data_IF_951258804401
#
_entry.id   IF_951258804401
#
_cell.length_a   1.000
_cell.length_b   1.000
_cell.length_c   1.000
_cell.angle_alpha   90.00
_cell.angle_beta   90.00
_cell.angle_gamma   90.00
#
_symmetry.space_group_name_H-M   'P 1'
#
loop_
_entity.id
_entity.type
_entity.pdbx_description
1 polymer ?
#
# COMPACT_ATOMS: atom_id res chain seq x y z
N UNK A 1 -0.73 42.76 34.28
CA UNK A 1 0.46 42.69 34.81
C UNK A 1 1.45 42.01 34.20
N UNK A 2 1.85 42.34 32.84
CA UNK A 2 3.66 42.96 33.09
C UNK A 2 3.88 41.37 32.99
N UNK A 3 5.01 40.76 32.35
CA UNK A 3 5.67 41.66 31.32
C UNK A 3 6.67 41.09 30.26
N UNK A 4 7.15 41.91 29.31
CA UNK A 4 7.88 41.77 27.93
C UNK A 4 9.32 41.50 28.32
N UNK A 5 10.06 40.27 28.04
CA UNK A 5 11.39 40.34 27.68
C UNK A 5 11.94 40.28 26.25
N UNK A 6 12.64 41.28 25.57
CA UNK A 6 13.63 41.08 24.43
C UNK A 6 14.81 41.34 25.13
N UNK A 7 15.65 40.51 24.47
CA UNK A 7 17.59 40.43 24.51
C UNK A 7 17.71 40.00 23.16
N UNK A 8 18.06 40.31 21.97
CA UNK A 8 19.44 41.03 21.69
C UNK A 8 20.07 40.54 20.61
N UNK A 9 20.13 42.06 19.72
CA UNK A 9 21.43 41.46 18.65
C UNK A 9 22.73 41.48 19.21
N UNK A 10 23.34 40.82 18.48
CA UNK A 10 24.81 41.28 17.83
C UNK A 10 25.17 40.92 16.77
N UNK A 11 25.61 42.43 16.32
CA UNK A 11 26.25 41.77 15.28
C UNK A 11 27.97 41.78 15.53
N UNK A 12 28.28 40.85 14.45
CA UNK A 12 29.80 41.23 14.26
C UNK A 12 30.03 41.00 13.22
N UNK A 13 30.78 42.40 12.48
CA UNK A 13 31.49 42.20 11.21
C UNK A 13 32.82 41.81 10.88
N UNK A 14 32.82 41.97 9.41
CA UNK A 14 34.30 41.57 8.76
C UNK A 14 35.41 40.24 9.22
N UNK A 15 35.69 39.72 7.77
CA UNK A 15 36.69 39.98 7.56
C UNK A 15 36.82 39.45 6.02
N UNK A 16 37.09 39.85 5.36
CA UNK A 16 37.45 39.94 3.82
C UNK A 16 38.56 38.59 3.51
N UNK A 17 38.74 37.61 3.26
CA UNK A 17 39.84 37.28 2.24
C UNK A 17 39.36 36.48 1.09
N UNK A 18 40.04 37.31 -0.33
CA UNK A 18 39.80 36.73 -1.59
C UNK A 18 40.84 35.67 -1.85
N UNK A 19 40.41 34.41 -2.05
CA UNK A 19 41.38 33.31 -2.70
C UNK A 19 40.66 32.69 -3.95
N UNK A 20 41.33 33.25 -5.38
CA UNK A 20 40.95 32.42 -6.52
C UNK A 20 42.01 31.71 -6.74
N UNK A 21 41.34 30.45 -6.96
CA UNK A 21 41.71 29.73 -7.32
C UNK A 21 41.25 28.21 -8.41
N UNK A 22 40.98 28.66 -9.33
CA UNK A 22 40.91 27.67 -10.78
C UNK A 22 40.41 25.90 -10.61
N UNK A 23 39.75 26.01 -11.21
CA UNK A 23 39.21 25.14 -11.96
C UNK A 23 39.56 23.55 -11.30
N UNK A 24 38.01 22.59 -11.23
CA UNK A 24 37.71 21.28 -11.82
C UNK A 24 36.55 21.21 -12.28
N UNK A 25 36.27 21.22 -13.63
CA UNK A 25 35.13 20.81 -14.34
C UNK A 25 34.76 19.45 -13.48
N UNK A 26 34.28 19.46 -12.13
CA UNK A 26 33.58 18.43 -11.72
C UNK A 26 32.48 17.42 -13.15
N UNK A 27 32.66 16.72 -14.09
CA UNK A 27 31.04 16.69 -13.87
C UNK A 27 30.21 15.71 -13.02
N UNK A 28 29.27 16.30 -13.08
CA UNK A 28 28.02 16.23 -12.23
C UNK A 28 27.60 15.22 -12.45
N UNK A 29 27.86 14.23 -12.29
CA UNK A 29 27.38 12.80 -11.87
C UNK A 29 25.70 13.11 -12.51
N UNK A 30 24.85 14.05 -12.81
CA UNK A 30 23.17 13.90 -12.21
C UNK A 30 22.95 11.66 -11.97
N UNK A 31 22.59 11.80 -10.39
CA UNK A 31 21.65 11.10 -10.57
C UNK A 31 21.02 10.10 -11.33
N UNK A 32 21.29 9.26 -12.28
CA UNK A 32 20.03 8.57 -13.04
C UNK A 32 18.88 8.86 -11.99
N UNK A 33 17.43 9.19 -11.94
CA UNK A 33 16.25 8.81 -12.03
C UNK A 33 16.34 7.42 -12.37
N UNK A 34 16.11 6.60 -11.31
CA UNK A 34 15.88 5.23 -11.03
C UNK A 34 14.91 5.72 -11.89
N UNK A 35 14.34 5.02 -12.97
CA UNK A 35 13.07 4.62 -13.61
C UNK A 35 12.14 3.68 -12.45
N UNK A 36 11.33 4.03 -12.28
CA UNK A 36 10.79 3.38 -10.81
C UNK A 36 9.63 3.03 -11.99
N UNK A 37 10.25 1.52 -12.25
CA UNK A 37 8.96 0.93 -13.27
C UNK A 37 7.56 0.98 -12.70
N UNK A 38 6.75 1.37 -13.37
CA UNK A 38 5.47 2.34 -13.01
C UNK A 38 4.85 0.59 -12.75
N UNK A 39 4.35 0.73 -11.74
CA UNK A 39 3.51 -0.88 -11.50
C UNK A 39 2.17 -0.74 -12.03
N UNK A 40 1.75 -1.76 -13.23
CA UNK A 40 1.39 -1.79 -13.77
C UNK A 40 -0.11 -1.58 -13.23
N UNK A 41 -1.03 -0.30 -13.66
CA UNK A 41 -2.15 0.29 -12.71
C UNK A 41 -3.34 -0.77 -13.52
N UNK A 42 -4.12 -1.59 -13.16
CA UNK A 42 -5.35 -2.51 -13.06
C UNK A 42 -6.24 -2.26 -13.37
N UNK A 43 -7.21 -1.68 -13.55
CA UNK A 43 -8.21 -1.43 -12.94
C UNK A 43 -9.18 -1.92 -12.41
N UNK A 44 -9.87 -1.29 -11.44
CA UNK A 44 -10.69 -1.44 -10.37
C UNK A 44 -11.49 -2.92 -10.90
N UNK A 45 -11.65 -4.03 -10.29
CA UNK A 45 -13.03 -4.52 -11.13
C UNK A 45 -14.29 -5.65 -10.09
N UNK A 46 -15.47 -5.01 -10.18
CA UNK A 46 -16.20 -5.75 -9.20
C UNK A 46 -15.83 -8.08 -9.32
N UNK A 47 -16.26 -8.18 -8.21
CA UNK A 47 -15.89 -9.60 -8.32
C UNK A 47 -16.72 -10.00 -8.02
N UNK A 48 -17.89 -10.02 -6.74
CA UNK A 48 -18.94 -10.62 -6.59
C UNK A 48 -19.95 -9.41 -5.87
N UNK A 49 -21.18 -9.78 -6.05
CA UNK A 49 -22.05 -8.84 -5.46
C UNK A 49 -23.05 -9.69 -4.44
N UNK A 50 -23.14 -8.97 -3.28
CA UNK A 50 -23.84 -9.25 -2.00
C UNK A 50 -25.37 -8.97 -2.03
N UNK A 51 -26.39 -9.23 -1.03
CA UNK A 51 -27.48 -8.82 -0.51
C UNK A 51 -27.33 -7.42 -0.27
N UNK A 52 -28.37 -6.09 -0.78
CA UNK A 52 -28.70 -5.07 0.03
C UNK A 52 -27.37 -3.82 -0.94
N UNK A 53 -27.23 -4.67 -2.52
CA UNK A 53 -25.88 -3.96 -3.09
C UNK A 53 -24.69 -3.98 -2.54
N UNK A 54 -24.45 -4.63 -1.49
CA UNK A 54 -23.18 -4.91 -1.28
C UNK A 54 -22.28 -5.33 -1.98
N UNK A 55 -21.10 -4.56 -2.55
CA UNK A 55 -20.18 -5.40 -3.72
C UNK A 55 -18.87 -5.35 -3.19
N UNK A 56 -17.67 -6.35 -3.47
CA UNK A 56 -16.63 -6.98 -3.47
C UNK A 56 -15.65 -6.63 -4.83
N UNK A 57 -14.91 -5.53 -4.43
CA UNK A 57 -14.23 -5.44 -5.70
C UNK A 57 -12.28 -5.31 -5.41
N UNK A 58 -11.77 -6.42 -6.89
CA UNK A 58 -10.54 -5.93 -6.83
C UNK A 58 -9.68 -4.55 -6.66
N UNK A 59 -9.25 -4.17 -6.31
CA UNK A 59 -8.57 -2.46 -5.69
C UNK A 59 -7.41 -2.56 -5.81
N UNK A 60 -6.44 -1.82 -5.30
CA UNK A 60 -4.64 -2.30 -5.15
C UNK A 60 -4.62 -3.17 -5.84
N UNK A 61 -3.15 -2.83 -6.35
CA UNK A 61 -2.16 -4.01 -7.57
C UNK A 61 -0.55 -3.84 -6.94
N UNK A 62 -0.42 -5.67 -6.56
CA UNK A 62 1.15 -5.38 -6.59
C UNK A 62 1.22 -6.32 -7.43
N UNK A 63 2.72 -6.79 -7.99
CA UNK A 63 3.20 -7.48 -8.44
C UNK A 63 4.28 -8.23 -7.44
N UNK A 64 3.87 -10.27 -7.42
CA UNK A 64 4.40 -11.03 -7.06
C UNK A 64 5.22 -11.41 -8.21
N UNK A 65 6.31 -12.29 -7.04
CA UNK A 65 7.06 -12.70 -8.00
C UNK A 65 7.33 -13.81 -7.01
N UNK A 66 7.21 -15.00 -7.80
CA UNK A 66 7.38 -16.42 -7.32
C UNK A 66 8.55 -17.07 -7.56
N UNK A 67 8.69 -18.26 -7.05
CA UNK A 67 10.42 -18.67 -6.64
C UNK A 67 11.24 -18.77 -8.34
N UNK A 68 10.38 -19.50 -8.80
CA UNK A 68 10.68 -19.76 -10.48
C UNK A 68 10.82 -18.41 -11.31
N UNK A 69 10.98 -17.11 -10.93
CA UNK A 69 10.83 -15.95 -11.45
C UNK A 69 9.68 -15.55 -12.29
N UNK A 70 8.50 -16.20 -12.00
CA UNK A 70 7.34 -15.92 -12.99
C UNK A 70 6.66 -14.43 -11.80
N UNK A 71 6.29 -13.77 -12.70
CA UNK A 71 5.17 -12.63 -12.12
C UNK A 71 3.62 -12.98 -11.95
N UNK A 72 3.36 -12.60 -11.12
CA UNK A 72 2.08 -12.68 -11.03
C UNK A 72 1.34 -10.96 -10.62
N UNK A 73 0.17 -11.12 -10.94
CA UNK A 73 -1.01 -10.05 -10.14
C UNK A 73 -1.58 -10.23 -9.03
N UNK A 74 -1.26 -9.81 -7.69
CA UNK A 74 -2.02 -10.02 -6.43
C UNK A 74 -3.01 -8.39 -6.47
N UNK A 75 -4.25 -9.19 -5.43
CA UNK A 75 -5.23 -7.31 -5.87
C UNK A 75 -5.56 -7.83 -4.51
N UNK A 76 -5.36 -6.28 -4.29
CA UNK A 76 -6.42 -5.99 -2.34
C UNK A 76 -7.90 -5.92 -2.91
N UNK A 77 -8.42 -6.49 -2.15
CA UNK A 77 -10.03 -6.46 -1.77
C UNK A 77 -10.58 -4.70 -1.59
N UNK A 78 -11.83 -4.50 -1.81
CA UNK A 78 -12.70 -3.54 -1.19
C UNK A 78 -13.95 -3.94 -1.23
N UNK A 79 -14.46 -3.41 0.16
CA UNK A 79 -15.81 -4.09 -0.10
C UNK A 79 -16.51 -2.64 0.04
N UNK A 80 -17.81 -2.13 -1.11
CA UNK A 80 -18.18 -1.25 -0.99
C UNK A 80 -19.99 -1.55 -0.90
N UNK A 81 -20.43 -0.50 0.05
CA UNK A 81 -21.63 -0.34 0.23
C UNK A 81 -22.26 1.01 0.18
N UNK A 82 -22.99 1.06 -0.45
CA UNK A 82 -23.97 2.83 -1.19
C UNK A 82 -22.46 3.75 -1.07
N UNK A 83 -22.08 4.91 0.35
CA UNK A 83 -21.16 5.86 0.06
C UNK A 83 -20.00 4.94 1.10
N UNK A 84 -20.22 3.84 1.46
CA UNK A 84 -19.21 3.22 2.15
C UNK A 84 -17.69 2.43 1.63
N UNK A 85 -16.71 2.64 1.64
CA UNK A 85 -15.89 1.81 0.82
C UNK A 85 -14.57 1.55 2.28
N UNK A 86 -14.69 -0.29 2.33
CA UNK A 86 -13.95 -0.65 3.44
C UNK A 86 -12.91 -1.21 2.56
N UNK A 87 -11.15 -0.96 3.05
CA UNK A 87 -10.42 -1.60 1.84
C UNK A 87 -10.00 -2.83 3.26
N UNK A 88 -9.98 -3.79 2.95
CA UNK A 88 -9.70 -4.99 3.44
C UNK A 88 -7.88 -5.32 3.86
N UNK A 89 -7.70 -4.74 5.16
CA UNK A 89 -6.34 -4.82 5.25
C UNK A 89 -5.49 -6.04 5.03
N UNK A 90 -3.87 -5.76 4.72
CA UNK A 90 -3.26 -6.54 4.51
C UNK A 90 -3.45 -7.99 3.51
N UNK A 91 -4.69 -7.96 2.97
CA UNK A 91 -5.01 -9.19 2.20
C UNK A 91 -5.08 -8.89 0.79
N UNK A 92 -4.07 -9.08 0.29
CA UNK A 92 -3.89 -9.66 -1.50
C UNK A 92 -3.64 -11.02 -2.05
N UNK A 93 -4.76 -11.16 -3.04
CA UNK A 93 -5.17 -12.24 -3.44
C UNK A 93 -5.18 -12.25 -5.00
N UNK A 94 -4.87 -13.55 -5.46
CA UNK A 94 -4.61 -13.73 -6.88
C UNK A 94 -5.96 -14.64 -7.23
N UNK A 95 -7.07 -14.87 -6.28
CA UNK A 95 -8.40 -14.99 -6.67
C UNK A 95 -9.60 -14.68 -6.18
N UNK A 96 -10.68 -15.14 -6.62
CA UNK A 96 -11.80 -14.11 -6.61
C UNK A 96 -12.29 -14.76 -5.07
N UNK A 97 -12.43 -14.28 -3.93
CA UNK A 97 -13.33 -14.42 -2.82
C UNK A 97 -14.73 -14.82 -2.96
N UNK A 98 -14.81 -16.20 -1.95
CA UNK A 98 -16.45 -16.49 -2.04
C UNK A 98 -17.69 -15.83 -1.16
N UNK A 99 -18.65 -15.38 -1.15
CA UNK A 99 -19.39 -15.08 -0.25
C UNK A 99 -19.79 -16.67 0.65
N UNK A 100 -19.55 -16.18 1.68
CA UNK A 100 -20.15 -17.35 2.75
C UNK A 100 -21.48 -17.69 2.70
N UNK A 101 -21.87 -16.33 3.48
CA UNK A 101 -23.32 -15.71 3.63
C UNK A 101 -23.38 -14.01 3.90
N UNK A 102 -24.61 -13.58 4.24
CA UNK A 102 -24.78 -12.04 4.26
C UNK A 102 -23.83 -11.22 5.22
N UNK A 103 -22.63 -11.63 5.94
CA UNK A 103 -21.58 -11.21 6.88
C UNK A 103 -20.30 -11.23 6.75
N UNK A 104 -20.63 -12.67 5.82
CA UNK A 104 -18.79 -13.02 6.02
C UNK A 104 -18.36 -13.96 4.32
N UNK A 105 -16.95 -13.73 3.67
CA UNK A 105 -16.40 -13.87 2.72
C UNK A 105 -15.37 -14.74 2.94
N UNK A 106 -14.68 -15.92 2.56
CA UNK A 106 -13.68 -16.46 2.17
C UNK A 106 -12.82 -16.03 1.31
N UNK A 107 -11.74 -15.85 1.59
CA UNK A 107 -10.22 -15.01 0.78
C UNK A 107 -9.40 -16.07 0.90
N UNK A 108 -8.38 -16.17 -0.15
CA UNK A 108 -6.82 -16.57 0.44
C UNK A 108 -6.22 -15.56 -0.10
N UNK A 109 -5.76 -15.59 1.49
CA UNK A 109 -4.14 -14.19 0.87
C UNK A 109 -3.16 -15.21 0.00
N UNK A 110 -2.46 -13.98 -0.85
CA UNK A 110 -1.39 -14.48 -1.81
C UNK A 110 -0.02 -13.97 -1.45
N UNK A 111 1.04 -14.79 -1.45
CA UNK A 111 2.23 -14.13 -1.13
C UNK A 111 3.04 -14.65 -2.36
N UNK A 112 3.90 -14.27 -3.29
CA UNK A 112 4.88 -14.79 -4.25
C UNK A 112 4.22 -15.87 -4.95
N UNK A 113 3.00 -15.08 -5.80
CA UNK A 113 2.19 -15.89 -6.38
C UNK A 113 1.76 -17.10 -6.29
N UNK A 114 1.03 -17.32 -5.00
CA UNK A 114 0.65 -18.38 -4.33
C UNK A 114 -0.02 -18.49 -3.32
N UNK A 115 -1.17 -18.98 -2.66
CA UNK A 115 -1.88 -18.97 -1.44
C UNK A 115 -0.77 -19.61 -0.41
N UNK A 116 -1.25 -18.82 0.89
CA UNK A 116 -0.82 -18.95 1.95
C UNK A 116 -1.13 -19.01 2.82
N UNK A 117 -2.58 -18.58 3.02
CA UNK A 117 -3.68 -19.11 4.11
C UNK A 117 -4.79 -18.80 3.53
N UNK A 118 -6.11 -19.20 3.63
CA UNK A 118 -7.43 -18.41 4.00
C UNK A 118 -7.95 -17.47 4.99
N UNK A 119 -8.35 -17.04 4.91
CA UNK A 119 -9.25 -16.01 5.56
C UNK A 119 -10.85 -15.99 5.65
N UNK A 120 -11.26 -15.97 7.30
CA UNK A 120 -12.58 -14.96 6.52
C UNK A 120 -12.76 -13.93 6.85
N UNK A 121 -13.08 -13.07 5.95
CA UNK A 121 -13.68 -11.54 6.10
C UNK A 121 -14.79 -11.29 6.87
N UNK A 122 -14.92 -10.45 7.93
CA UNK A 122 -16.45 -9.68 8.62
C UNK A 122 -16.82 -8.70 7.26
N UNK A 123 -17.77 -8.96 6.62
CA UNK A 123 -17.92 -7.71 5.46
C UNK A 123 -18.78 -6.37 5.82
N UNK A 124 -18.81 -6.23 7.41
CA UNK A 124 -18.88 -4.87 7.55
C UNK A 124 -18.07 -4.02 8.66
N UNK A 125 -17.13 -4.42 8.63
CA UNK A 125 -15.87 -4.05 9.46
C UNK A 125 -14.59 -4.15 8.37
N UNK A 126 -14.36 -5.11 7.18
CA UNK A 126 -13.43 -5.50 6.62
C UNK A 126 -12.70 -6.31 7.15
N UNK A 127 -12.56 -6.71 8.46
CA UNK A 127 -11.57 -7.69 9.20
C UNK A 127 -11.13 -8.79 9.03
N UNK A 128 -10.24 -9.08 8.23
CA UNK A 128 -10.10 -10.46 8.33
C UNK A 128 -9.14 -11.06 9.30
N UNK A 129 -9.83 -12.54 9.60
CA UNK A 129 -9.25 -13.43 10.39
C UNK A 129 -9.29 -14.64 9.75
N UNK A 130 -7.60 -15.08 10.60
CA UNK A 130 -7.05 -16.19 9.75
C UNK A 130 -7.78 -17.80 9.83
N UNK A 131 -8.59 -18.11 8.86
CA UNK A 131 -9.09 -19.53 8.92
C UNK A 131 -8.24 -20.71 9.50
N UNK A 132 -8.81 -21.18 10.68
CA UNK A 132 -7.37 -22.34 11.09
C UNK A 132 -7.71 -23.75 10.44
N UNK A 133 -7.15 -24.31 9.40
CA UNK A 133 -7.33 -25.87 9.11
C UNK A 133 -7.99 -26.40 10.01
N UNK A 134 -9.27 -26.61 10.59
CA UNK A 134 -9.92 -27.36 11.52
C UNK A 134 -9.66 -28.20 11.70
N UNK A 135 -9.10 -28.89 12.80
CA UNK A 135 -8.76 -30.09 13.69
C UNK A 135 -9.92 -30.52 13.98
N UNK A 136 -10.64 -31.25 12.86
CA UNK A 136 -11.65 -32.36 13.32
C UNK A 136 -11.18 -33.18 14.89
N UNK A 137 -12.44 -32.77 15.66
CA UNK A 137 -11.74 -33.74 17.20
C UNK A 137 -12.88 -35.26 16.45
#
# INVERSE_FOLDING_TARGET
MAACRAHRQQSCSALILLVALVGACGAEERPRSQDTAATPSVPDSLVVTGKDGMEVWFTLTRVGLAPDGTSCVERGLEIRRRDTRIQVPLLYTGAAPVLLDQSTMRAELWNHCRPVGTYLVDLRSGRPVREHAGGTA
#
